data_IF_429922207762
#
_entry.id   IF_429922207762
#
_cell.length_a   1.000
_cell.length_b   1.000
_cell.length_c   1.000
_cell.angle_alpha   90.00
_cell.angle_beta   90.00
_cell.angle_gamma   90.00
#
_symmetry.space_group_name_H-M   'P 1'
#
loop_
_entity.id
_entity.type
_entity.pdbx_description
1 polymer ?
#
# COMPACT_ATOMS: atom_id res chain seq x y z
N UNK A 1 2.19 1.78 -21.75
CA UNK A 1 2.77 3.11 -20.92
C UNK A 1 3.71 3.85 -21.47
N UNK A 2 4.50 3.33 -22.63
CA UNK A 2 5.59 4.03 -23.57
C UNK A 2 5.12 5.32 -23.78
N UNK A 3 5.86 6.51 -23.36
CA UNK A 3 5.87 7.45 -23.17
C UNK A 3 5.21 8.76 -22.22
N UNK A 4 4.91 8.02 -20.71
CA UNK A 4 4.16 8.51 -19.45
C UNK A 4 5.59 8.49 -18.77
N UNK A 5 5.68 10.01 -18.05
CA UNK A 5 7.29 9.97 -17.09
C UNK A 5 6.03 9.41 -15.84
N UNK A 6 7.15 9.15 -14.95
CA UNK A 6 6.83 8.77 -13.82
C UNK A 6 5.80 9.57 -12.84
N UNK A 7 5.97 10.81 -12.94
CA UNK A 7 4.66 11.83 -12.37
C UNK A 7 3.03 11.61 -12.88
N UNK A 8 3.10 11.90 -14.28
CA UNK A 8 1.74 11.23 -14.49
C UNK A 8 1.44 9.83 -14.41
N UNK A 9 2.47 8.59 -14.48
CA UNK A 9 1.48 7.18 -13.92
C UNK A 9 0.95 7.73 -12.24
N UNK A 10 1.87 8.31 -11.44
CA UNK A 10 1.72 8.62 -10.13
C UNK A 10 0.19 9.56 -10.29
N UNK A 11 -0.41 10.59 -10.92
CA UNK A 11 -1.67 10.68 -11.30
C UNK A 11 -2.79 9.87 -11.56
N UNK A 12 -2.14 8.99 -12.87
CA UNK A 12 -3.25 7.76 -13.32
C UNK A 12 -3.39 7.32 -12.06
N UNK A 13 -2.69 6.57 -11.44
CA UNK A 13 -3.03 5.19 -10.12
C UNK A 13 -4.05 6.23 -9.08
N UNK A 14 -3.21 7.84 -8.72
CA UNK A 14 -4.69 8.20 -7.85
C UNK A 14 -5.75 8.25 -8.29
N UNK A 15 -6.11 8.73 -9.65
CA UNK A 15 -7.36 8.81 -10.37
C UNK A 15 -8.20 7.46 -10.28
N UNK A 16 -7.41 6.52 -10.18
CA UNK A 16 -7.85 4.78 -10.28
C UNK A 16 -8.36 4.69 -8.84
N UNK A 17 -7.73 5.28 -7.75
CA UNK A 17 -7.80 5.07 -6.43
C UNK A 17 -9.27 5.87 -6.11
N UNK A 18 -9.64 6.72 -6.78
CA UNK A 18 -10.75 7.31 -6.47
C UNK A 18 -11.95 7.04 -7.19
N UNK A 19 -11.95 5.88 -8.03
CA UNK A 19 -13.41 5.50 -8.55
C UNK A 19 -13.98 5.29 -7.65
N UNK A 20 -15.25 5.45 -7.93
CA UNK A 20 -16.48 5.20 -6.46
C UNK A 20 -16.59 3.48 -6.39
N UNK A 21 -16.25 2.40 -8.06
CA UNK A 21 -16.45 1.50 -7.93
C UNK A 21 -15.10 0.80 -8.05
N UNK A 22 -14.23 0.29 -7.36
CA UNK A 22 -12.76 -0.46 -7.45
C UNK A 22 -12.46 -1.27 -8.25
N UNK A 23 -11.33 -1.04 -9.07
CA UNK A 23 -11.13 -2.09 -10.10
C UNK A 23 -11.49 -3.22 -9.69
N UNK A 24 -11.58 -4.53 -10.86
CA UNK A 24 -11.91 -5.79 -9.70
C UNK A 24 -9.98 -6.69 -9.80
N UNK A 25 -10.25 -7.75 -9.03
CA UNK A 25 -8.72 -8.27 -8.44
C UNK A 25 -8.27 -8.64 -9.80
N UNK A 26 -9.01 -8.96 -11.31
CA UNK A 26 -8.49 -9.33 -12.30
C UNK A 26 -7.72 -8.22 -13.17
N UNK A 27 -8.84 -7.05 -13.03
CA UNK A 27 -7.76 -5.85 -13.73
C UNK A 27 -7.04 -4.99 -12.78
N UNK A 28 -6.72 -5.33 -11.43
CA UNK A 28 -6.06 -4.96 -10.71
C UNK A 28 -4.56 -5.92 -11.25
N UNK A 29 -4.42 -7.07 -11.07
CA UNK A 29 -3.56 -8.26 -11.70
C UNK A 29 -3.11 -7.63 -13.43
N UNK A 30 -3.96 -7.81 -14.58
CA UNK A 30 -3.69 -7.35 -15.29
C UNK A 30 -2.98 -6.14 -15.90
N UNK A 31 -3.41 -5.23 -14.72
CA UNK A 31 -2.80 -3.68 -15.25
C UNK A 31 -1.25 -3.87 -14.56
N UNK A 32 -1.04 -4.43 -13.12
CA UNK A 32 0.45 -4.97 -13.24
C UNK A 32 1.77 -5.66 -13.99
N UNK A 33 0.53 -6.62 -14.81
CA UNK A 33 1.72 -7.23 -15.79
C UNK A 33 1.50 -6.41 -16.85
N UNK A 34 0.76 -5.74 -17.72
CA UNK A 34 1.12 -5.45 -18.70
C UNK A 34 1.69 -3.79 -18.76
N UNK A 35 1.41 -2.61 -17.09
CA UNK A 35 2.33 -1.74 -16.90
C UNK A 35 3.85 -1.80 -16.15
N UNK A 36 4.13 -3.10 -15.74
CA UNK A 36 5.37 -3.51 -15.37
C UNK A 36 5.16 -2.98 -13.84
N UNK A 37 4.05 -2.38 -13.34
CA UNK A 37 3.99 -1.49 -11.60
C UNK A 37 4.64 -1.95 -10.88
N UNK A 38 4.09 -3.72 -10.82
CA UNK A 38 4.71 -4.54 -9.27
C UNK A 38 6.36 -4.07 -9.34
N UNK A 39 7.13 -4.00 -10.51
CA UNK A 39 8.63 -4.03 -10.83
C UNK A 39 9.38 -2.52 -10.61
N UNK A 40 8.45 -1.55 -10.72
CA UNK A 40 8.46 0.10 -10.73
C UNK A 40 9.89 0.07 -9.50
N UNK A 41 11.13 0.42 -9.78
CA UNK A 41 11.82 1.36 -9.02
C UNK A 41 11.38 2.67 -8.57
N UNK A 42 10.67 3.16 -8.50
CA UNK A 42 10.28 3.96 -8.34
C UNK A 42 8.85 3.80 -7.30
N UNK A 43 9.25 4.27 -6.16
CA UNK A 43 8.00 4.06 -4.42
C UNK A 43 7.17 4.57 -4.65
N UNK A 44 6.50 5.83 -5.25
CA UNK A 44 5.41 5.99 -5.58
C UNK A 44 4.50 5.69 -6.35
N UNK A 45 4.86 5.20 -7.75
CA UNK A 45 4.21 4.31 -8.27
C UNK A 45 3.87 2.95 -7.54
N UNK A 46 5.10 2.21 -7.31
CA UNK A 46 4.53 1.03 -6.44
C UNK A 46 3.42 1.25 -5.03
N UNK A 47 3.88 2.22 -4.57
CA UNK A 47 2.62 2.55 -3.63
C UNK A 47 1.36 2.61 -3.61
N UNK A 48 1.13 3.11 -4.95
CA UNK A 48 -0.13 3.39 -5.42
C UNK A 48 -0.44 2.48 -5.90
N UNK A 49 0.08 1.53 -6.66
CA UNK A 49 -0.17 0.66 -7.45
C UNK A 49 -0.62 -0.44 -5.94
N UNK A 50 -0.06 -1.01 -5.54
CA UNK A 50 -0.59 -1.73 -4.02
C UNK A 50 -1.55 -1.63 -3.44
N UNK A 51 -2.06 0.12 -3.10
CA UNK A 51 -3.16 0.11 -2.80
C UNK A 51 -3.93 0.29 -3.56
N UNK A 52 -4.04 0.40 -4.85
CA UNK A 52 -4.51 -0.05 -6.04
C UNK A 52 -5.59 -1.09 -5.75
N UNK A 53 -4.54 -2.79 -5.77
CA UNK A 53 -4.77 -3.60 -5.52
C UNK A 53 -5.74 -4.21 -3.93
N UNK A 54 -5.18 -3.98 -3.42
CA UNK A 54 -5.74 -4.30 -2.08
C UNK A 54 -7.42 -3.73 -2.15
N UNK A 55 -7.53 -2.46 -2.28
CA UNK A 55 -8.77 -1.91 -2.91
C UNK A 55 -9.50 -2.50 -3.84
N UNK A 56 -9.13 -3.59 -4.65
CA UNK A 56 -9.72 -3.87 -5.46
C UNK A 56 -9.74 -5.80 -5.10
N UNK A 57 -9.35 -5.56 -3.43
CA UNK A 57 -9.48 -6.98 -2.84
C UNK A 57 -8.55 -8.39 -3.82
N UNK A 58 -7.30 -7.96 -4.41
CA UNK A 58 -6.44 -8.48 -4.67
C UNK A 58 -5.22 -9.13 -3.98
N UNK A 59 -5.50 -10.43 -3.32
CA UNK A 59 -4.58 -10.91 -3.01
C UNK A 59 -2.99 -11.47 -3.20
N UNK A 60 -2.75 -11.42 -4.42
CA UNK A 60 -1.58 -11.21 -5.20
C UNK A 60 -0.61 -10.38 -4.88
N UNK A 61 -1.15 -8.87 -4.53
CA UNK A 61 -0.68 -7.65 -3.88
C UNK A 61 -0.16 -8.19 -2.14
N UNK A 62 -1.04 -8.46 -1.43
CA UNK A 62 -0.57 -8.76 -0.10
C UNK A 62 0.88 -9.14 -0.03
N UNK A 63 1.83 -9.79 -0.58
CA UNK A 63 3.03 -10.24 -0.02
C UNK A 63 3.98 -9.29 -0.89
N UNK A 64 3.65 -8.42 -2.09
CA UNK A 64 4.79 -7.42 -2.27
C UNK A 64 4.20 -5.96 -1.39
N UNK A 65 2.89 -5.81 -0.64
CA UNK A 65 2.76 -4.88 0.69
C UNK A 65 3.69 -5.21 1.45
N UNK A 66 3.88 -6.52 2.16
CA UNK A 66 3.97 -6.51 3.38
C UNK A 66 5.79 -6.25 3.22
N UNK A 67 6.33 -6.89 2.07
CA UNK A 67 7.91 -6.22 1.58
C UNK A 67 7.88 -5.21 1.54
N UNK A 68 7.34 -4.48 0.75
CA UNK A 68 7.17 -2.66 1.34
C UNK A 68 7.66 -1.99 2.16
N UNK A 69 6.23 -2.30 2.91
CA UNK A 69 5.97 -2.13 4.49
C UNK A 69 7.57 -1.93 5.19
N UNK A 70 7.85 -3.80 5.17
CA UNK A 70 9.74 -3.87 5.94
C UNK A 70 10.65 -2.79 5.32
N UNK A 71 10.95 -2.48 3.92
CA UNK A 71 11.25 -1.54 3.64
C UNK A 71 11.29 0.16 3.40
N UNK A 72 10.50 0.35 3.71
CA UNK A 72 9.79 1.87 3.61
C UNK A 72 9.93 2.46 4.93
N UNK A 73 10.21 3.42 5.62
CA UNK A 73 9.78 4.32 7.06
C UNK A 73 9.06 5.64 6.46
N UNK A 74 9.04 5.95 5.32
CA UNK A 74 8.53 7.09 5.29
C UNK A 74 6.88 7.31 5.58
N UNK A 75 6.40 8.13 6.45
CA UNK A 75 5.08 8.26 6.97
C UNK A 75 3.74 8.57 5.93
N UNK A 76 4.96 9.31 4.81
CA UNK A 76 3.45 9.81 3.24
C UNK A 76 3.48 8.55 2.62
N UNK A 77 4.26 7.53 2.53
CA UNK A 77 3.49 6.18 2.43
C UNK A 77 2.96 5.20 3.12
N UNK A 78 4.10 5.21 4.41
CA UNK A 78 3.93 3.52 5.12
C UNK A 78 2.08 4.04 6.01
N UNK A 79 2.02 5.09 6.37
CA UNK A 79 0.50 5.17 7.01
C UNK A 79 -0.40 4.91 6.32
N UNK A 80 -0.61 5.73 5.01
CA UNK A 80 -1.98 5.63 4.28
C UNK A 80 -1.86 3.44 3.62
N UNK A 81 -0.61 3.13 3.19
CA UNK A 81 -0.50 2.02 3.07
C UNK A 81 -1.22 0.63 4.13
N UNK A 82 -0.94 1.18 5.47
CA UNK A 82 -0.99 0.45 6.83
C UNK A 82 -2.65 0.00 6.55
N UNK A 83 -3.54 1.47 6.90
CA UNK A 83 -4.41 1.72 6.63
C UNK A 83 -5.50 1.40 5.57
N UNK A 84 -4.79 0.90 4.28
CA UNK A 84 -5.68 0.50 2.92
C UNK A 84 -5.38 -1.46 3.36
N UNK A 85 -4.34 -1.44 4.03
CA UNK A 85 -4.12 -3.07 4.19
C UNK A 85 -4.76 -3.48 5.69
N UNK A 86 -5.04 -2.98 6.20
CA UNK A 86 -5.98 -2.73 7.64
C UNK A 86 -7.34 -3.63 7.07
N UNK A 87 -8.03 -2.25 6.16
CA UNK A 87 -9.26 -2.29 5.42
C UNK A 87 -9.36 -3.50 4.38
N UNK A 88 -8.36 -4.21 3.87
CA UNK A 88 -8.33 -5.33 3.37
C UNK A 88 -8.33 -6.70 4.15
N UNK A 89 -7.14 -6.72 5.23
CA UNK A 89 -7.16 -7.53 6.07
C UNK A 89 -6.13 -6.72 7.48
N UNK A 90 -7.56 -7.32 8.13
CA UNK A 90 -6.57 -6.18 9.39
C UNK A 90 -5.62 -7.55 10.49
N UNK A 91 -5.74 -8.30 10.41
CA UNK A 91 -4.99 -9.65 10.87
C UNK A 91 -3.61 -9.91 10.03
N UNK A 92 -3.52 -9.63 8.70
CA UNK A 92 -2.61 -9.28 7.97
C UNK A 92 -1.87 -8.23 8.56
N UNK A 93 -2.35 -7.00 8.94
CA UNK A 93 -1.73 -5.63 9.00
C UNK A 93 -1.52 -5.27 10.30
N UNK A 94 -1.83 -6.15 11.09
CA UNK A 94 -1.36 -6.34 12.64
C UNK A 94 0.01 -7.26 12.62
N UNK A 95 -0.21 -8.69 12.01
CA UNK A 95 1.29 -9.73 11.84
C UNK A 95 2.48 -8.55 11.34
N UNK A 96 2.06 -7.78 10.00
CA UNK A 96 2.86 -7.03 9.35
C UNK A 96 3.48 -5.86 10.17
N UNK A 97 2.93 -5.58 11.27
CA UNK A 97 3.20 -4.57 12.26
C UNK A 97 4.10 -4.48 13.51
N UNK A 98 3.36 -5.65 13.55
CA UNK A 98 4.63 -6.43 14.66
C UNK A 98 5.55 -7.27 14.40
N UNK A 99 5.88 -7.75 13.48
CA UNK A 99 7.46 -8.12 12.67
C UNK A 99 8.09 -6.82 12.01
N UNK A 100 7.55 -5.72 12.14
CA UNK A 100 8.60 -4.69 10.96
C UNK A 100 8.71 -3.16 12.49
N UNK A 101 7.85 -3.61 13.33
CA UNK A 101 7.53 -2.33 14.48
C UNK A 101 8.72 -1.78 14.61
N UNK A 102 10.06 -2.77 15.08
CA UNK A 102 11.05 -1.85 15.74
C UNK A 102 11.90 -1.23 14.42
N UNK A 103 11.87 -1.68 13.03
CA UNK A 103 12.82 -1.16 11.97
C UNK A 103 12.44 0.60 12.20
N UNK A 104 10.35 0.48 12.26
CA UNK A 104 9.81 1.92 12.50
C UNK A 104 10.90 2.98 13.71
N UNK A 105 11.18 4.34 13.07
CA UNK A 105 11.05 5.16 13.86
C UNK A 105 10.00 5.33 14.95
N UNK A 106 10.65 5.62 16.25
CA UNK A 106 9.73 5.71 16.95
C UNK A 106 8.35 6.77 17.26
N UNK A 107 7.90 7.58 16.99
CA UNK A 107 7.68 8.56 15.99
C UNK A 107 6.26 7.68 15.32
N UNK A 108 6.80 7.05 14.40
CA UNK A 108 6.32 6.38 12.94
C UNK A 108 5.83 5.06 13.89
N UNK A 109 6.20 4.40 14.64
CA UNK A 109 5.75 3.64 15.30
C UNK A 109 5.03 3.86 16.09
N UNK A 110 4.42 4.77 16.96
CA UNK A 110 3.68 4.83 18.09
C UNK A 110 2.70 5.48 16.91
N UNK A 111 2.53 6.01 16.03
CA UNK A 111 1.39 6.25 15.39
C UNK A 111 0.77 5.30 14.57
N UNK A 112 1.36 4.64 14.04
CA UNK A 112 0.94 3.24 13.82
C UNK A 112 0.39 1.97 14.77
N UNK A 113 0.57 2.22 16.00
CA UNK A 113 -0.15 1.54 17.16
C UNK A 113 -1.28 2.07 17.46
N UNK A 114 -0.93 3.60 17.36
CA UNK A 114 -2.48 3.87 17.83
C UNK A 114 -3.83 3.81 16.52
N UNK A 115 -3.39 4.13 15.40
CA UNK A 115 -4.07 3.89 14.11
C UNK A 115 -3.96 2.34 14.47
N UNK A 116 -3.78 1.12 14.55
CA UNK A 116 -4.71 -0.18 14.03
C UNK A 116 -4.59 -1.00 15.58
N UNK A 117 -4.37 -0.30 16.88
CA UNK A 117 -4.99 -0.71 18.30
C UNK A 117 -6.06 0.30 18.84
N UNK A 118 -5.62 1.31 18.51
CA UNK A 118 -6.20 2.24 19.26
C UNK A 118 -5.72 2.85 19.92
N UNK A 119 -6.56 4.38 20.66
CA UNK A 119 -5.73 5.14 22.11
C UNK A 119 -5.47 3.73 23.09
N UNK A 120 -4.60 2.70 23.74
CA UNK A 120 -4.45 2.47 25.01
C UNK A 120 -4.41 3.82 26.01
N UNK A 121 -5.53 4.66 26.05
CA UNK A 121 -5.66 5.95 26.67
C UNK A 121 -7.19 6.40 27.03
N UNK A 122 -8.03 5.78 27.83
CA UNK A 122 -8.60 6.24 28.30
C UNK A 122 -8.88 5.70 29.78
#
# INVERSE_FOLDING_TARGET
MDGLVANQIVVFLEQVLLFDNPLTPEQSRFMGQVYNFAQSQNIEVSYLYLQVGLKAGDDSIVEPTIKLLGEIGRMKFVRPLYRTLEKFNRDIAVDTFEKHKNFYHPICRGLLEKDLFGDKGA
#
